data_IF_467330502743
#
_entry.id   IF_467330502743
#
_cell.length_a   1.000
_cell.length_b   1.000
_cell.length_c   1.000
_cell.angle_alpha   90.00
_cell.angle_beta   90.00
_cell.angle_gamma   90.00
#
_symmetry.space_group_name_H-M   'P 1'
#
loop_
_entity.id
_entity.type
_entity.pdbx_description
1 polymer ?
#
# COMPACT_ATOMS: atom_id res chain seq x y z
N UNK A 1 -13.30 -1.98 -11.34
CA UNK A 1 -12.91 -2.10 -10.45
C UNK A 1 -12.35 -3.83 -10.15
N UNK A 2 -11.12 -4.33 -9.79
CA UNK A 2 -10.52 -6.06 -9.74
C UNK A 2 -10.00 -6.06 -8.10
N UNK A 3 -9.72 -4.97 -7.57
CA UNK A 3 -9.73 -5.93 -6.15
C UNK A 3 -10.86 -6.09 -5.34
N UNK A 4 -11.68 -4.87 -5.53
CA UNK A 4 -12.73 -5.20 -4.22
C UNK A 4 -13.75 -5.94 -4.97
N UNK A 5 -13.66 -7.23 -4.55
CA UNK A 5 -14.62 -8.28 -5.02
C UNK A 5 -16.13 -8.03 -3.87
N UNK A 6 -16.34 -7.93 -2.81
CA UNK A 6 -17.74 -7.26 -2.14
C UNK A 6 -18.22 -6.31 -2.50
N UNK A 7 -17.21 -5.28 -2.61
CA UNK A 7 -17.45 -3.55 -2.70
C UNK A 7 -18.20 -3.29 -1.60
N UNK A 8 -17.12 -3.07 -0.40
CA UNK A 8 -17.34 -2.57 0.85
C UNK A 8 -16.25 -1.54 1.32
N UNK A 9 -16.38 -0.81 0.09
CA UNK A 9 -15.10 0.09 0.11
C UNK A 9 -13.98 0.09 1.01
N UNK A 10 -13.49 -1.10 1.19
CA UNK A 10 -12.50 -1.56 1.74
C UNK A 10 -11.43 -2.77 0.90
N UNK A 11 -10.04 -3.46 1.42
CA UNK A 11 -8.63 -4.60 0.91
C UNK A 11 -8.81 -4.93 2.18
N UNK A 12 -9.66 -6.31 2.32
CA UNK A 12 -9.34 -7.36 3.41
C UNK A 12 -8.34 -7.73 2.91
N UNK A 13 -7.43 -8.52 3.67
CA UNK A 13 -6.48 -9.96 3.78
C UNK A 13 -7.46 -10.70 2.47
N UNK A 14 -7.97 -11.22 2.38
CA UNK A 14 -8.51 -12.08 1.30
C UNK A 14 -8.86 -11.30 -0.18
N UNK A 15 -8.88 -10.56 0.01
CA UNK A 15 -9.21 -9.53 -1.65
C UNK A 15 -7.51 -8.89 -1.80
N UNK A 16 -6.74 -9.29 -1.17
CA UNK A 16 -5.09 -8.50 -1.03
C UNK A 16 -4.54 -9.71 -1.35
N UNK A 17 -5.01 -10.96 -1.20
CA UNK A 17 -4.74 -12.16 -1.95
C UNK A 17 -3.02 -12.74 -2.01
N UNK A 18 -2.81 -12.73 -0.61
CA UNK A 18 -0.99 -13.10 -0.18
C UNK A 18 -0.11 -12.18 -1.20
N UNK A 19 -0.95 -10.76 -1.58
CA UNK A 19 0.17 -9.64 -2.12
C UNK A 19 0.67 -9.32 -1.18
N UNK A 20 0.43 -8.98 -0.16
CA UNK A 20 0.98 -8.11 1.17
C UNK A 20 0.82 -9.40 1.78
N UNK A 21 2.31 -8.96 2.90
CA UNK A 21 2.85 -9.95 3.64
C UNK A 21 2.20 -9.24 5.46
N UNK A 22 1.50 -10.47 6.17
CA UNK A 22 1.13 -9.77 7.50
C UNK A 22 1.55 -8.61 7.97
N UNK A 23 2.98 -8.24 8.21
CA UNK A 23 4.00 -7.10 8.13
C UNK A 23 3.57 -5.68 7.68
N UNK A 24 3.38 -6.03 6.00
CA UNK A 24 2.93 -4.55 5.59
C UNK A 24 1.45 -4.37 5.63
N UNK A 25 0.78 -5.19 5.49
CA UNK A 25 -0.51 -4.92 5.92
C UNK A 25 -0.83 -4.27 7.23
N UNK A 26 -0.01 -4.95 8.14
CA UNK A 26 -0.12 -4.20 9.58
C UNK A 26 0.59 -2.84 9.72
N UNK A 27 1.38 -2.50 8.67
CA UNK A 27 2.16 -1.12 8.54
C UNK A 27 1.01 0.09 8.07
N UNK A 28 0.01 -0.61 6.98
CA UNK A 28 -0.77 -0.32 6.44
C UNK A 28 -2.28 0.05 7.09
N UNK A 29 -2.75 -1.27 7.83
CA UNK A 29 -3.77 -0.71 8.62
C UNK A 29 -3.67 -0.26 9.97
N UNK A 30 -3.61 0.97 9.95
CA UNK A 30 -3.33 2.45 11.02
C UNK A 30 -4.55 1.92 12.23
N UNK A 31 -5.53 1.84 11.77
CA UNK A 31 -6.93 2.00 12.90
C UNK A 31 -7.06 0.30 13.19
N UNK A 32 -6.28 -0.92 12.92
CA UNK A 32 -5.72 -2.36 13.15
C UNK A 32 -7.50 -2.81 13.13
N UNK A 33 -7.85 -2.57 12.04
CA UNK A 33 -9.35 -3.15 11.88
C UNK A 33 -9.17 -4.30 11.39
N UNK A 34 -7.88 -4.42 10.35
CA UNK A 34 -7.59 -5.37 9.53
C UNK A 34 -7.86 -6.05 8.24
N UNK A 35 -8.92 -4.17 7.83
CA UNK A 35 -9.30 -4.10 6.56
C UNK A 35 -7.69 -2.64 6.00
N UNK A 36 -8.23 -2.63 4.46
CA UNK A 36 -7.63 -1.14 4.21
C UNK A 36 -8.83 -0.52 3.74
N UNK A 37 -9.39 0.59 4.30
CA UNK A 37 -10.45 1.82 3.93
C UNK A 37 -10.04 2.28 2.61
N UNK A 38 -10.22 2.74 1.61
CA UNK A 38 -9.70 3.67 0.04
C UNK A 38 -8.71 4.80 0.84
N UNK A 39 -9.10 5.62 2.02
CA UNK A 39 -8.64 6.50 2.59
C UNK A 39 -7.56 5.97 3.33
N UNK A 40 -6.64 4.52 3.95
CA UNK A 40 -6.23 4.49 4.60
C UNK A 40 -5.18 4.33 3.15
N UNK A 41 -5.81 3.38 2.59
CA UNK A 41 -4.45 2.61 1.19
C UNK A 41 -3.98 4.34 0.76
N UNK A 42 -4.94 5.41 0.55
CA UNK A 42 -4.39 6.39 -0.14
C UNK A 42 -3.50 7.18 0.91
N UNK A 43 -3.93 7.53 2.33
CA UNK A 43 -3.11 7.38 3.09
C UNK A 43 -1.10 6.55 3.40
N UNK A 44 -1.66 5.73 3.32
CA UNK A 44 -0.28 4.54 2.76
C UNK A 44 0.40 4.98 1.80
N UNK A 45 -0.32 4.49 0.45
CA UNK A 45 0.24 5.13 -0.56
C UNK A 45 0.67 6.62 -0.68
N UNK A 46 0.14 7.49 -0.42
CA UNK A 46 1.30 8.96 -0.21
C UNK A 46 2.77 8.44 1.10
N UNK A 47 2.16 7.88 1.98
CA UNK A 47 3.59 7.72 2.97
C UNK A 47 4.65 7.09 2.59
N UNK A 48 4.31 6.11 1.62
CA UNK A 48 5.16 4.93 1.49
C UNK A 48 6.07 5.82 -0.02
N UNK A 49 5.09 6.71 -0.90
CA UNK A 49 5.35 7.36 -2.31
C UNK A 49 6.78 8.04 -1.40
N UNK A 50 6.41 9.04 -0.47
CA UNK A 50 6.98 9.99 0.11
C UNK A 50 8.38 9.78 0.81
N UNK A 51 8.16 8.18 1.64
CA UNK A 51 9.38 7.62 1.80
C UNK A 51 10.31 7.07 1.01
N UNK A 52 9.58 6.79 -0.35
CA UNK A 52 10.42 6.05 -1.31
C UNK A 52 10.97 7.48 -2.32
N UNK A 53 10.18 8.42 -2.31
CA UNK A 53 10.53 9.38 -3.12
C UNK A 53 11.24 10.42 -2.14
N UNK A 54 12.93 10.38 -2.34
CA UNK A 54 14.08 10.33 -1.33
C UNK A 54 14.11 11.65 -1.70
N UNK A 55 14.40 11.87 -3.30
CA UNK A 55 14.69 13.29 -4.34
C UNK A 55 13.73 14.38 -4.08
N UNK A 56 12.50 13.98 -3.67
CA UNK A 56 11.21 14.41 -3.68
C UNK A 56 10.66 15.04 -4.89
N UNK A 57 10.74 14.69 -5.90
CA UNK A 57 10.87 14.56 -7.36
C UNK A 57 9.34 14.87 -8.19
N UNK A 58 8.71 14.06 -6.98
CA UNK A 58 6.87 13.85 -7.28
C UNK A 58 7.22 12.66 -8.13
N UNK A 59 8.26 11.79 -8.43
CA UNK A 59 8.39 10.63 -8.93
C UNK A 59 8.95 9.77 -8.25
N UNK A 60 9.15 8.23 -8.89
CA UNK A 60 9.82 6.87 -8.31
C UNK A 60 10.49 6.30 -9.54
N UNK A 61 11.79 6.42 -9.40
CA UNK A 61 12.81 5.73 -10.23
C UNK A 61 12.73 4.21 -9.70
N UNK A 62 14.00 3.50 -10.54
CA UNK A 62 13.72 2.23 -10.15
C UNK A 62 14.98 2.39 -8.68
N UNK A 63 15.96 3.25 -8.24
CA UNK A 63 16.26 2.39 -7.02
C UNK A 63 15.35 3.24 -6.29
N UNK A 64 14.40 4.03 -6.12
CA UNK A 64 13.70 4.83 -4.82
C UNK A 64 11.96 3.52 -4.92
N UNK A 65 12.28 2.71 -6.26
CA UNK A 65 11.03 1.46 -5.89
C UNK A 65 11.75 0.29 -4.79
N UNK A 66 13.16 -0.12 -4.85
CA UNK A 66 14.14 -0.94 -4.72
C UNK A 66 14.31 -0.75 -3.08
N UNK A 67 13.69 0.35 -2.76
CA UNK A 67 14.07 0.65 -1.26
C UNK A 67 12.69 -0.01 -0.61
N UNK A 68 13.04 0.27 0.80
CA UNK A 68 11.75 -0.57 1.80
C UNK A 68 10.53 0.12 1.74
N UNK A 69 10.74 1.54 1.39
CA UNK A 69 8.75 1.91 1.12
C UNK A 69 8.91 1.48 -0.45
N UNK A 70 9.42 1.62 -1.47
CA UNK A 70 9.35 1.49 -2.43
C UNK A 70 8.62 0.21 -3.20
N UNK A 71 9.39 -0.75 -2.16
CA UNK A 71 9.09 -2.37 -2.36
C UNK A 71 7.61 -2.45 -1.89
N UNK A 72 7.22 -1.91 -0.65
CA UNK A 72 6.16 -2.22 0.09
C UNK A 72 5.00 -1.13 -0.64
N UNK A 73 5.13 0.02 -1.57
CA UNK A 73 4.41 0.48 -2.56
C UNK A 73 3.74 -0.36 -3.81
N UNK A 74 4.99 -0.55 -4.65
CA UNK A 74 4.86 -1.63 -5.22
C UNK A 74 4.29 -3.26 -4.94
N UNK A 75 4.09 -3.82 -3.76
CA UNK A 75 3.08 -4.73 -3.19
C UNK A 75 1.86 -4.31 -3.03
N UNK A 76 1.52 -3.02 -2.68
CA UNK A 76 -0.02 -2.62 -2.77
C UNK A 76 -0.20 -1.92 -4.04
N UNK A 77 0.11 -1.63 -5.31
CA UNK A 77 -0.27 -1.16 -6.47
C UNK A 77 -0.32 -2.38 -7.89
N UNK A 78 0.15 -3.16 -7.33
CA UNK A 78 0.17 -4.30 -7.93
C UNK A 78 -0.76 -5.88 -7.71
#
# INVERSE_FOLDING_TARGET
>A
DKLEKDSDATLDRKEIGGRLGTKEFKEADSDNDKTLSKDEYLALVEKLFNAADADKDGTLDAKELRSKAGRALLRLIR
#
